data_IF_539868416054
#
_entry.id   IF_539868416054
#
_cell.length_a   1.000
_cell.length_b   1.000
_cell.length_c   1.000
_cell.angle_alpha   90.00
_cell.angle_beta   90.00
_cell.angle_gamma   90.00
#
_symmetry.space_group_name_H-M   'P 1'
#
loop_
_entity.id
_entity.type
_entity.pdbx_description
1 polymer ?
#
# COMPACT_ATOMS: atom_id res chain seq x y z
N UNK A 1 -20.58 -22.34 -49.89
CA UNK A 1 -19.84 -21.19 -49.03
C UNK A 1 -18.34 -21.21 -49.95
N UNK A 2 -17.74 -19.46 -50.48
CA UNK A 2 -16.85 -19.59 -51.46
C UNK A 2 -15.81 -19.96 -50.36
N UNK A 3 -14.37 -20.58 -51.07
CA UNK A 3 -13.44 -20.61 -49.49
C UNK A 3 -13.25 -18.98 -48.95
N UNK A 4 -12.86 -18.10 -49.93
CA UNK A 4 -12.51 -16.95 -50.17
C UNK A 4 -13.29 -15.98 -48.36
N UNK A 5 -14.64 -15.92 -48.46
CA UNK A 5 -15.23 -16.23 -46.86
C UNK A 5 -14.85 -16.34 -45.64
N UNK A 6 -14.64 -17.83 -45.90
CA UNK A 6 -13.75 -18.32 -44.78
C UNK A 6 -12.46 -17.96 -44.19
N UNK A 7 -11.60 -17.42 -45.09
CA UNK A 7 -10.33 -17.25 -45.03
C UNK A 7 -10.94 -15.37 -44.07
N UNK A 8 -11.49 -15.01 -44.76
CA UNK A 8 -11.70 -13.51 -44.37
C UNK A 8 -12.03 -13.51 -42.40
N UNK A 9 -13.11 -14.44 -42.56
CA UNK A 9 -13.76 -14.65 -41.02
C UNK A 9 -12.76 -14.74 -40.18
N UNK A 10 -12.19 -15.74 -40.52
CA UNK A 10 -10.62 -16.19 -39.36
C UNK A 10 -9.15 -14.85 -39.32
N UNK A 11 -9.60 -14.40 -40.11
CA UNK A 11 -8.38 -13.28 -39.76
C UNK A 11 -8.72 -11.81 -39.09
N UNK A 12 -9.92 -11.87 -39.20
CA UNK A 12 -11.03 -10.57 -38.89
C UNK A 12 -10.75 -11.70 -37.20
N UNK A 13 -11.51 -12.77 -36.69
CA UNK A 13 -11.10 -13.57 -35.63
C UNK A 13 -9.55 -13.21 -34.70
N UNK A 14 -8.62 -13.06 -35.27
CA UNK A 14 -7.44 -12.93 -34.80
C UNK A 14 -6.96 -11.88 -34.42
N UNK A 15 -7.75 -10.74 -34.66
CA UNK A 15 -6.83 -9.81 -34.12
C UNK A 15 -7.42 -8.98 -32.77
N UNK A 16 -8.51 -9.83 -32.83
CA UNK A 16 -9.30 -9.17 -31.29
C UNK A 16 -8.60 -10.15 -30.03
N UNK A 17 -8.08 -11.35 -30.05
CA UNK A 17 -7.43 -11.81 -28.91
C UNK A 17 -6.23 -11.05 -28.36
N UNK A 18 -5.39 -10.24 -29.34
CA UNK A 18 -3.89 -9.31 -28.97
C UNK A 18 -4.51 -8.48 -27.94
N UNK A 19 -5.33 -7.39 -27.49
CA UNK A 19 -5.50 -6.30 -27.42
C UNK A 19 -4.90 -6.49 -26.03
N UNK A 20 -5.38 -7.31 -24.64
CA UNK A 20 -5.38 -7.76 -23.61
C UNK A 20 -3.69 -7.00 -23.05
N UNK A 21 -3.11 -8.19 -23.75
CA UNK A 21 -1.56 -8.10 -23.09
C UNK A 21 -1.10 -6.98 -23.29
N UNK A 22 -1.20 -5.63 -24.01
CA UNK A 22 -0.84 -4.42 -23.87
C UNK A 22 -1.59 -2.94 -23.64
N UNK A 23 -2.77 -3.79 -23.37
CA UNK A 23 -3.60 -2.50 -22.49
C UNK A 23 -3.20 -2.54 -20.88
N UNK A 24 -2.95 -1.03 -20.73
CA UNK A 24 -2.81 -0.42 -19.06
C UNK A 24 -3.49 -1.32 -18.15
N UNK A 25 -3.07 -2.29 -17.04
CA UNK A 25 -3.50 -2.54 -15.74
C UNK A 25 -4.03 -1.23 -15.06
N UNK A 26 -5.26 -1.25 -14.35
CA UNK A 26 -5.64 -0.12 -13.07
C UNK A 26 -5.71 -1.36 -11.79
N UNK A 27 -5.41 -1.13 -10.64
CA UNK A 27 -5.47 -1.45 -9.77
C UNK A 27 -6.09 -0.93 -8.24
N UNK A 28 -7.40 -1.09 -7.69
CA UNK A 28 -7.60 -0.75 -6.76
C UNK A 28 -7.08 -1.09 -5.62
N UNK A 29 -6.35 -0.64 -4.94
CA UNK A 29 -4.97 -0.86 -3.80
C UNK A 29 -5.76 -0.05 -2.54
N UNK A 30 -5.55 -0.75 -1.43
CA UNK A 30 -6.18 -0.71 -0.10
C UNK A 30 -6.04 -1.10 0.94
N UNK A 31 -6.67 -0.27 1.96
CA UNK A 31 -6.36 -0.95 3.58
C UNK A 31 -8.11 -1.56 3.82
N UNK A 32 -8.65 -2.09 3.74
CA UNK A 32 -9.73 -2.44 4.13
C UNK A 32 -10.18 -2.48 5.65
N UNK A 33 -11.14 -1.64 6.32
CA UNK A 33 -11.12 -1.40 7.47
C UNK A 33 -11.01 -2.79 7.90
N UNK A 34 -11.99 -4.14 7.54
CA UNK A 34 -12.43 -5.51 7.99
C UNK A 34 -10.92 -5.96 7.66
N UNK A 35 -9.53 -5.33 7.49
CA UNK A 35 -8.55 -6.10 7.39
C UNK A 35 -7.79 -5.53 8.10
N UNK A 36 -7.79 -4.15 8.88
CA UNK A 36 -7.30 -3.65 10.07
C UNK A 36 -7.73 -4.67 11.30
N UNK A 37 -6.85 -5.09 11.38
CA UNK A 37 -6.73 -5.97 13.01
C UNK A 37 -6.24 -5.00 14.47
N UNK A 38 -6.66 -5.31 15.35
CA UNK A 38 -6.47 -4.90 16.41
C UNK A 38 -5.06 -5.43 16.60
N UNK A 39 -3.84 -4.78 17.14
CA UNK A 39 -2.81 -4.89 17.05
C UNK A 39 -1.92 -4.18 18.55
N UNK A 40 -0.91 -4.24 18.51
CA UNK A 40 0.04 -4.02 20.04
C UNK A 40 -0.38 -2.57 20.17
N UNK A 41 -0.46 -1.55 19.17
CA UNK A 41 -0.88 -0.53 19.23
C UNK A 41 -2.31 -0.03 19.89
N UNK A 42 -3.06 -1.17 19.87
CA UNK A 42 -4.64 -0.91 20.84
C UNK A 42 -4.33 -0.94 22.41
N UNK A 43 -2.69 -1.16 22.96
CA UNK A 43 -2.33 -1.33 24.25
C UNK A 43 -1.67 0.01 24.61
N UNK A 44 -1.86 1.17 23.96
CA UNK A 44 -1.43 2.22 24.24
C UNK A 44 -2.79 3.43 24.45
N UNK A 45 -2.42 4.58 25.34
CA UNK A 45 -3.76 5.42 26.03
C UNK A 45 -4.16 6.01 23.98
N UNK A 46 -5.45 5.88 24.01
CA UNK A 46 -6.15 6.42 23.02
C UNK A 46 -5.77 8.24 23.00
N UNK A 47 -5.05 8.07 21.42
CA UNK A 47 -4.71 9.83 21.04
C UNK A 47 -5.83 10.10 20.12
N UNK A 48 -6.00 11.49 19.48
CA UNK A 48 -6.15 11.93 18.60
C UNK A 48 -5.63 11.86 17.30
N UNK A 49 -5.43 11.36 16.38
CA UNK A 49 -3.88 11.23 15.03
C UNK A 49 -4.77 12.42 13.92
N UNK A 50 -3.73 12.82 13.74
CA UNK A 50 -4.10 13.38 11.79
C UNK A 50 -3.17 12.79 10.84
N UNK A 51 -3.22 12.17 10.06
CA UNK A 51 -1.94 11.58 9.25
C UNK A 51 -1.92 12.84 8.23
N UNK A 52 -1.16 13.72 7.61
CA UNK A 52 -0.47 14.57 6.62
C UNK A 52 -1.04 14.02 5.44
N UNK A 53 -1.19 14.88 4.75
CA UNK A 53 -0.46 14.60 3.26
C UNK A 53 0.92 14.07 2.99
N UNK A 54 1.49 12.78 2.72
CA UNK A 54 2.30 12.35 1.87
C UNK A 54 3.12 12.65 1.13
N UNK A 55 3.95 13.34 0.80
CA UNK A 55 4.84 13.32 -0.50
C UNK A 55 5.52 11.73 -1.02
N UNK A 56 4.96 11.48 -1.97
CA UNK A 56 5.62 10.56 -3.25
C UNK A 56 6.61 10.91 -3.74
N UNK A 57 7.65 10.35 -3.35
CA UNK A 57 9.11 10.08 -3.22
C UNK A 57 9.81 9.15 -4.19
N UNK A 58 9.13 8.00 -4.96
CA UNK A 58 9.49 7.36 -5.38
C UNK A 58 10.16 7.80 -6.55
N UNK A 59 11.30 6.81 -7.48
CA UNK A 59 11.81 7.14 -8.64
C UNK A 59 10.82 7.62 -9.72
N UNK A 60 9.76 6.77 -9.50
CA UNK A 60 8.88 6.72 -10.69
C UNK A 60 7.57 6.75 -10.19
N UNK A 61 6.70 8.04 -10.38
CA UNK A 61 5.53 8.13 -9.86
C UNK A 61 4.11 7.76 -10.55
N UNK A 62 4.55 7.55 -12.17
CA UNK A 62 3.36 7.11 -13.29
C UNK A 62 3.18 5.76 -12.92
N UNK A 63 3.85 5.17 -12.26
CA UNK A 63 3.45 3.65 -12.47
C UNK A 63 3.97 3.19 -11.10
N UNK A 64 3.16 1.95 -10.81
CA UNK A 64 3.94 0.83 -9.91
C UNK A 64 4.08 -0.10 -10.27
N UNK A 65 4.44 -0.66 -11.22
CA UNK A 65 4.89 -2.18 -12.21
C UNK A 65 4.64 -2.07 -13.54
N UNK A 66 4.89 -3.06 -14.21
CA UNK A 66 5.05 -3.64 -15.55
C UNK A 66 4.01 -5.03 -15.96
N UNK A 67 3.15 -5.06 -16.64
CA UNK A 67 2.57 -6.49 -17.12
C UNK A 67 3.64 -6.73 -18.54
N UNK A 68 4.14 -8.48 -17.75
CA UNK A 68 5.19 -8.87 -18.58
C UNK A 68 4.74 -10.08 -19.39
N UNK A 69 5.19 -10.49 -20.28
CA UNK A 69 5.42 -11.47 -21.48
C UNK A 69 5.96 -12.71 -20.91
N UNK A 70 5.77 -14.01 -21.60
CA UNK A 70 6.79 -15.20 -20.68
C UNK A 70 7.92 -15.09 -21.08
N UNK A 71 8.51 -14.33 -21.54
CA UNK A 71 10.13 -13.78 -21.92
C UNK A 71 10.06 -12.39 -20.72
N UNK A 72 9.84 -12.32 -20.00
CA UNK A 72 9.94 -11.16 -18.95
C UNK A 72 10.37 -9.93 -19.82
N UNK A 73 9.74 -9.23 -21.13
CA UNK A 73 10.08 -8.46 -21.80
C UNK A 73 8.13 -7.26 -20.98
N UNK A 74 8.62 -6.14 -20.87
CA UNK A 74 7.56 -5.43 -20.61
C UNK A 74 6.82 -4.98 -21.63
N UNK A 75 4.85 -5.31 -21.35
CA UNK A 75 4.43 -5.27 -22.37
C UNK A 75 3.45 -4.03 -21.98
N UNK A 76 3.19 -3.28 -20.63
CA UNK A 76 2.22 -2.68 -20.51
C UNK A 76 1.85 -2.13 -19.05
N UNK A 77 2.02 -0.71 -19.00
CA UNK A 77 2.12 -0.21 -17.04
C UNK A 77 1.03 -0.76 -16.39
N UNK A 78 1.21 -1.40 -15.22
CA UNK A 78 -0.01 -1.09 -13.94
C UNK A 78 0.26 -0.04 -13.11
N UNK A 79 -1.14 0.39 -12.67
CA UNK A 79 -0.89 2.01 -11.97
C UNK A 79 -1.99 1.20 -11.35
N UNK A 80 -2.37 2.53 -10.37
CA UNK A 80 -3.38 2.67 -9.29
C UNK A 80 -4.29 3.67 -9.90
N UNK A 81 -5.89 3.80 -9.18
CA UNK A 81 -6.95 4.46 -9.48
C UNK A 81 -7.01 5.85 -9.16
N UNK A 82 -6.17 5.96 -7.44
CA UNK A 82 -5.79 7.19 -6.20
C UNK A 82 -4.13 7.28 -6.67
N UNK A 83 -3.87 8.34 -6.05
CA UNK A 83 -2.35 8.53 -6.10
C UNK A 83 -1.84 7.65 -4.70
N UNK A 84 -0.81 7.53 -4.87
CA UNK A 84 -0.05 6.30 -3.52
C UNK A 84 -0.21 6.91 -2.63
N UNK A 85 0.20 8.37 -2.80
CA UNK A 85 0.32 9.10 -0.97
C UNK A 85 -0.58 8.78 -0.30
N UNK A 86 -2.05 8.98 -1.45
CA UNK A 86 -3.33 9.10 -0.72
C UNK A 86 -3.82 7.83 -0.02
N UNK A 87 -3.32 6.41 -1.08
CA UNK A 87 -3.75 5.15 -0.79
C UNK A 87 -3.00 5.05 0.86
N UNK A 88 -1.81 5.47 0.83
CA UNK A 88 -0.74 5.04 2.22
C UNK A 88 -0.80 5.70 3.17
N UNK A 89 -1.17 7.03 3.14
CA UNK A 89 -2.31 7.76 3.93
C UNK A 89 -3.30 7.02 4.64
N UNK A 90 -4.35 6.60 3.88
CA UNK A 90 -5.23 6.40 4.85
C UNK A 90 -5.39 4.70 4.53
N UNK A 91 -4.12 4.01 5.03
CA UNK A 91 -4.09 2.84 5.20
C UNK A 91 -3.54 3.23 6.39
N UNK A 92 -2.68 4.01 6.72
CA UNK A 92 -1.75 4.20 7.49
C UNK A 92 -3.00 4.64 8.91
N UNK A 93 -4.19 6.04 8.49
CA UNK A 93 -5.33 6.14 9.29
C UNK A 93 -5.89 5.14 9.63
N UNK A 94 -6.39 3.84 8.73
CA UNK A 94 -7.49 2.89 8.92
C UNK A 94 -6.99 2.17 10.40
N UNK A 95 -5.09 1.91 10.22
CA UNK A 95 -4.49 1.29 11.26
C UNK A 95 -4.88 1.96 12.34
N UNK A 96 -4.28 3.33 12.79
CA UNK A 96 -4.58 4.15 13.64
C UNK A 96 -6.19 3.72 14.15
N UNK A 97 -7.22 3.89 13.43
CA UNK A 97 -8.71 3.88 13.68
C UNK A 97 -9.23 2.43 14.18
N UNK A 98 -8.51 1.19 13.75
CA UNK A 98 -8.80 0.02 14.00
C UNK A 98 -7.74 -0.32 15.61
N UNK A 99 -6.88 -0.01 15.95
CA UNK A 99 -6.64 0.40 17.06
C UNK A 99 -7.07 0.91 18.05
N UNK A 100 -7.80 1.57 17.99
CA UNK A 100 -9.29 2.56 19.00
C UNK A 100 -8.91 4.00 19.00
N UNK A 101 -7.71 4.40 18.03
CA UNK A 101 -7.43 5.69 17.87
C UNK A 101 -8.24 6.52 17.05
N UNK A 102 -8.30 8.22 17.23
CA UNK A 102 -9.55 8.95 16.77
C UNK A 102 -8.85 9.42 15.44
N UNK A 103 -9.19 9.44 14.65
CA UNK A 103 -8.21 10.06 13.16
C UNK A 103 -9.40 11.62 13.39
N UNK A 104 -8.74 12.99 13.43
CA UNK A 104 -8.98 14.01 13.17
C UNK A 104 -7.96 15.13 12.67
N UNK A 105 -8.50 16.52 12.58
CA UNK A 105 -7.39 17.28 12.28
C UNK A 105 -6.95 18.34 13.49
N UNK A 106 -8.26 18.24 14.79
CA UNK A 106 -7.43 19.00 16.27
C UNK A 106 -6.74 17.35 17.00
N UNK A 107 -5.43 16.95 16.32
CA UNK A 107 -5.06 16.18 16.69
C UNK A 107 -3.79 16.05 18.16
N UNK A 108 -3.55 15.28 18.66
CA UNK A 108 -2.65 14.63 19.70
C UNK A 108 -1.08 14.66 19.18
N UNK A 109 -1.22 14.24 18.16
CA UNK A 109 -0.29 13.32 17.36
C UNK A 109 -0.48 13.92 15.50
N UNK A 110 0.71 14.01 15.03
CA UNK A 110 0.55 14.08 13.38
C UNK A 110 1.43 13.08 13.01
N UNK A 111 1.20 12.48 12.29
CA UNK A 111 1.63 11.30 11.33
C UNK A 111 2.59 12.49 9.80
N UNK A 112 3.31 12.43 9.67
CA UNK A 112 4.03 12.93 8.39
C UNK A 112 4.84 11.88 7.87
N UNK A 113 5.70 12.45 6.59
CA UNK A 113 6.50 11.60 5.49
C UNK A 113 6.11 11.42 4.31
N UNK A 114 7.06 11.01 3.96
CA UNK A 114 6.94 10.26 2.85
C UNK A 114 7.02 9.15 1.69
N UNK A 115 6.26 8.77 1.03
CA UNK A 115 6.22 7.49 0.34
C UNK A 115 7.56 6.99 -0.41
N UNK A 116 8.34 6.16 -0.10
CA UNK A 116 9.68 6.11 -0.90
C UNK A 116 9.78 4.67 -1.44
N UNK A 117 8.66 3.28 -1.79
CA UNK A 117 8.70 2.75 -2.33
C UNK A 117 6.98 2.18 -2.54
N UNK A 118 5.98 2.08 -3.40
CA UNK A 118 5.37 1.63 -3.80
C UNK A 118 5.14 0.89 -5.22
N UNK A 119 5.65 -0.58 -5.27
CA UNK A 119 6.15 -1.19 -6.08
C UNK A 119 5.45 -3.13 -6.08
N UNK A 120 4.98 -3.24 -7.42
CA UNK A 120 4.53 -4.43 -7.60
C UNK A 120 5.73 -5.22 -8.84
N UNK A 121 6.34 -6.34 -9.01
CA UNK A 121 6.96 -6.80 -9.83
C UNK A 121 6.38 -8.39 -10.34
N UNK A 122 6.69 -8.37 -11.40
CA UNK A 122 6.10 -9.97 -12.33
C UNK A 122 7.25 -9.98 -12.31
N UNK A 123 7.41 -12.15 -11.80
CA UNK A 123 9.34 -12.79 -12.77
C UNK A 123 8.26 -13.71 -13.20
N UNK A 124 8.79 -14.24 -14.37
CA UNK A 124 7.85 -15.20 -14.76
C UNK A 124 9.39 -16.23 -14.47
N UNK A 125 8.89 -17.89 -14.30
CA UNK A 125 9.57 -19.20 -13.95
C UNK A 125 9.02 -19.63 -15.35
N UNK A 126 9.99 -20.53 -15.22
CA UNK A 126 9.68 -21.76 -15.84
C UNK A 126 8.29 -22.57 -16.19
N UNK A 127 7.95 -22.76 -14.96
CA UNK A 127 6.55 -23.39 -14.82
C UNK A 127 5.28 -22.76 -13.89
N UNK A 128 6.13 -21.50 -13.17
CA UNK A 128 4.98 -20.41 -12.71
C UNK A 128 5.53 -19.13 -12.58
N UNK A 129 4.89 -18.18 -12.57
CA UNK A 129 4.85 -16.57 -11.99
C UNK A 129 5.09 -16.60 -10.68
N UNK A 130 6.44 -15.77 -10.37
CA UNK A 130 6.29 -15.16 -9.16
C UNK A 130 5.69 -13.36 -9.28
N UNK A 131 4.65 -13.52 -8.06
CA UNK A 131 3.78 -12.15 -8.10
C UNK A 131 4.89 -11.35 -6.36
N UNK A 132 5.43 -10.27 -6.33
CA UNK A 132 6.40 -9.68 -5.41
C UNK A 132 5.16 -8.26 -5.28
N UNK A 133 5.01 -7.07 -4.22
CA UNK A 133 4.70 -6.33 -4.05
C UNK A 133 5.62 -5.74 -2.72
N UNK A 134 6.14 -4.55 -2.84
CA UNK A 134 7.08 -3.83 -1.77
C UNK A 134 6.60 -2.53 -1.75
N UNK A 135 5.97 -2.04 -0.01
CA UNK A 135 5.36 -0.49 0.38
C UNK A 135 6.21 -0.31 1.29
N UNK A 136 6.98 0.94 1.02
CA UNK A 136 7.80 1.18 1.95
C UNK A 136 7.38 3.07 2.09
N UNK A 137 7.93 3.57 3.53
CA UNK A 137 7.46 5.09 3.72
C UNK A 137 8.69 5.50 4.71
N UNK A 138 8.87 6.47 4.73
CA UNK A 138 9.50 7.56 5.89
C UNK A 138 8.88 7.92 6.68
N UNK A 139 8.61 7.50 7.43
CA UNK A 139 7.49 8.51 8.48
C UNK A 139 8.08 9.09 9.87
N UNK A 140 7.67 10.30 10.08
CA UNK A 140 7.84 11.20 11.47
C UNK A 140 6.53 10.59 11.86
N UNK A 141 6.33 10.50 13.22
CA UNK A 141 5.44 10.37 14.08
C UNK A 141 5.68 11.64 15.08
N UNK A 142 4.98 12.52 15.45
CA UNK A 142 4.95 14.03 16.27
C UNK A 142 4.18 14.39 17.37
N UNK A 143 4.36 15.07 18.03
CA UNK A 143 3.34 15.76 18.95
C UNK A 143 2.70 16.88 18.22
N UNK A 144 1.42 16.97 18.07
CA UNK A 144 0.95 17.92 17.21
C UNK A 144 1.10 19.21 17.68
N UNK A 145 1.21 19.34 19.26
CA UNK A 145 1.03 20.63 20.14
C UNK A 145 2.37 21.11 20.14
N UNK A 146 3.35 20.54 20.16
CA UNK A 146 4.57 20.99 20.67
C UNK A 146 5.78 20.83 19.10
N UNK A 147 5.26 19.59 18.28
CA UNK A 147 6.47 19.33 16.85
C UNK A 147 7.11 18.96 17.44
N UNK A 148 7.66 18.53 18.59
CA UNK A 148 8.11 17.80 18.63
C UNK A 148 8.56 15.91 17.87
N UNK A 149 9.14 15.65 17.21
CA UNK A 149 9.10 14.24 16.65
C UNK A 149 9.63 13.03 17.97
N UNK A 150 8.32 12.19 18.20
CA UNK A 150 8.69 11.58 18.67
C UNK A 150 9.04 9.83 18.47
N UNK A 151 9.16 9.69 17.12
CA UNK A 151 10.00 8.34 16.16
C UNK A 151 9.50 9.16 15.02
N UNK A 152 10.73 8.77 14.35
CA UNK A 152 11.30 9.08 12.98
C UNK A 152 12.45 7.59 12.69
N UNK A 153 11.20 6.68 11.51
CA UNK A 153 11.74 5.89 10.71
C UNK A 153 10.91 5.18 9.63
N UNK A 154 11.73 4.49 9.02
CA UNK A 154 11.65 3.30 8.14
C UNK A 154 10.56 2.35 7.53
N UNK A 155 9.69 2.14 7.31
CA UNK A 155 8.50 1.44 8.06
C UNK A 155 8.16 0.35 6.28
N UNK A 156 8.36 -0.50 5.98
CA UNK A 156 8.60 -1.32 4.97
C UNK A 156 7.37 -2.77 5.19
N UNK A 157 6.66 -3.02 4.10
CA UNK A 157 5.85 -4.50 3.61
C UNK A 157 6.22 -5.13 2.67
N UNK A 158 6.42 -6.16 2.64
CA UNK A 158 7.19 -6.86 1.38
C UNK A 158 5.80 -7.87 1.26
N UNK A 159 5.21 -8.66 0.32
CA UNK A 159 4.36 -9.83 -0.27
C UNK A 159 4.89 -10.62 -1.12
N UNK A 160 5.50 -12.28 -1.45
CA UNK A 160 5.55 -12.61 -2.36
C UNK A 160 4.41 -13.77 -2.70
N UNK A 161 3.94 -14.06 -3.59
CA UNK A 161 3.03 -15.31 -4.44
C UNK A 161 3.20 -15.85 -5.37
N UNK A 162 3.12 -17.13 -5.21
CA UNK A 162 3.24 -17.44 -6.81
C UNK A 162 2.07 -18.66 -7.38
N UNK A 163 2.12 -18.53 -8.45
CA UNK A 163 0.94 -19.36 -9.27
C UNK A 163 1.41 -19.27 -10.38
N UNK A 164 0.78 -20.69 -11.10
CA UNK A 164 0.76 -21.08 -12.34
C UNK A 164 -0.18 -19.87 -13.35
N UNK A 165 -0.92 -19.05 -12.93
CA UNK A 165 -1.41 -18.22 -13.99
C UNK A 165 -1.30 -16.60 -13.11
N UNK A 166 -1.86 -15.76 -13.84
CA UNK A 166 -1.92 -14.33 -12.92
C UNK A 166 -2.77 -13.44 -13.57
N UNK A 167 -3.70 -13.64 -12.27
CA UNK A 167 -4.82 -12.69 -12.48
C UNK A 167 -5.07 -11.16 -11.91
N UNK A 168 -5.07 -9.96 -12.61
CA UNK A 168 -5.61 -8.10 -11.93
C UNK A 168 -5.63 -9.24 -10.32
N UNK A 169 -7.07 -9.54 -9.87
CA UNK A 169 -6.86 -9.97 -8.27
C UNK A 169 -5.82 -10.46 -7.69
N UNK A 170 -5.14 -11.03 -8.39
CA UNK A 170 -3.49 -11.97 -7.41
C UNK A 170 -3.08 -10.73 -7.35
N UNK A 171 -2.91 -9.51 -8.79
CA UNK A 171 -1.83 -8.59 -8.15
C UNK A 171 -2.20 -7.66 -7.42
N UNK A 172 -3.21 -7.58 -7.13
CA UNK A 172 -4.14 -6.54 -6.64
C UNK A 172 -4.10 -6.94 -4.87
N UNK A 173 -4.02 -7.82 -4.70
CA UNK A 173 -4.34 -8.72 -3.36
C UNK A 173 -2.53 -8.51 -2.99
N UNK A 174 -1.73 -9.08 -4.05
CA UNK A 174 -0.21 -8.38 -3.64
C UNK A 174 0.11 -7.69 -2.95
N UNK A 175 -0.39 -6.08 -3.33
CA UNK A 175 -0.45 -4.94 -3.11
C UNK A 175 -1.03 -5.03 -1.95
N UNK A 176 -2.27 -5.60 -1.38
CA UNK A 176 -2.35 -4.88 -0.72
C UNK A 176 -2.47 -6.13 0.68
N UNK A 177 -1.91 -7.10 0.47
CA UNK A 177 -0.97 -7.38 1.75
C UNK A 177 0.35 -6.98 2.11
N UNK A 178 0.80 -6.67 0.94
CA UNK A 178 2.38 -5.84 1.34
C UNK A 178 2.11 -4.26 1.91
N UNK A 179 1.05 -3.54 1.38
CA UNK A 179 0.36 -2.63 1.93
C UNK A 179 -0.12 -2.80 3.81
N UNK A 180 -0.88 -3.91 3.71
CA UNK A 180 -1.20 -4.33 5.22
C UNK A 180 0.26 -4.39 6.25
N UNK A 181 1.11 -5.32 5.63
CA UNK A 181 2.09 -5.46 6.38
C UNK A 181 3.12 -4.31 6.68
N UNK A 182 2.95 -3.40 5.78
CA UNK A 182 4.04 -2.03 6.77
C UNK A 182 2.87 -1.26 7.29
N UNK A 183 1.71 -1.24 7.07
CA UNK A 183 0.93 -0.66 8.37
C UNK A 183 0.83 -1.22 10.26
N UNK A 184 1.16 -2.73 9.76
CA UNK A 184 1.44 -3.58 11.30
C UNK A 184 2.73 -3.30 11.51
N UNK A 185 4.01 -3.12 10.62
CA UNK A 185 5.29 -2.72 10.76
C UNK A 185 5.18 -1.54 12.14
N UNK A 186 4.38 -0.43 11.28
CA UNK A 186 4.03 0.66 12.30
C UNK A 186 3.29 0.31 13.28
N UNK A 187 1.97 -0.19 13.26
CA UNK A 187 1.55 -0.33 14.86
C UNK A 187 2.22 -1.26 16.12
N UNK A 188 3.30 -2.35 15.56
CA UNK A 188 4.33 -2.66 16.38
C UNK A 188 5.26 -2.19 16.53
N UNK A 189 5.55 -1.07 16.12
CA UNK A 189 7.07 -0.42 16.73
C UNK A 189 7.06 -0.14 18.06
N UNK A 190 8.34 -1.03 18.62
CA UNK A 190 8.29 -0.86 20.35
C UNK A 190 8.59 0.94 20.55
N UNK A 191 9.54 1.34 19.93
CA UNK A 191 9.66 3.07 20.00
C UNK A 191 8.39 3.78 20.09
N UNK A 192 7.75 3.71 18.70
CA UNK A 192 6.12 4.18 18.70
C UNK A 192 5.11 3.64 19.80
N UNK A 193 5.13 2.33 20.13
CA UNK A 193 4.51 2.17 21.45
C UNK A 193 4.91 2.86 22.90
N UNK A 194 6.56 2.87 23.22
CA UNK A 194 6.93 3.29 24.21
C UNK A 194 6.76 5.08 24.64
N UNK A 195 6.77 5.39 22.96
CA UNK A 195 6.58 7.11 23.30
C UNK A 195 5.24 6.87 23.51
N UNK A 196 3.87 6.58 23.05
CA UNK A 196 2.57 6.68 23.18
C UNK A 196 2.76 6.51 24.46
N UNK A 197 2.91 5.51 25.13
CA UNK A 197 2.82 5.34 26.75
C UNK A 197 3.26 6.65 27.64
N UNK A 198 4.96 6.70 27.44
CA UNK A 198 5.05 7.98 28.06
C UNK A 198 4.21 9.26 28.13
N UNK A 199 3.71 9.60 26.69
CA UNK A 199 2.90 10.43 26.59
C UNK A 199 1.96 10.26 26.99
N UNK A 200 1.15 9.18 27.27
CA UNK A 200 0.02 9.19 28.33
C UNK A 200 0.60 9.61 29.74
N UNK A 201 0.85 8.84 30.13
CA UNK A 201 1.55 9.10 31.52
C UNK A 201 1.67 10.55 31.77
N UNK A 202 2.31 11.37 31.49
CA UNK A 202 2.86 12.79 31.07
C UNK A 202 1.36 13.97 30.89
N UNK A 203 0.39 13.20 30.25
CA UNK A 203 -0.66 13.61 30.08
C UNK A 203 -1.96 13.64 31.19
N UNK A 204 -1.39 12.38 32.18
CA UNK A 204 -2.10 11.78 33.06
C UNK A 204 -1.62 12.83 34.57
N UNK A 205 -0.70 12.66 34.80
CA UNK A 205 -0.49 13.22 35.72
C UNK A 205 -0.29 14.86 35.62
N UNK A 206 -0.35 15.98 35.13
CA UNK A 206 -0.69 16.97 34.18
C UNK A 206 -2.08 17.56 34.32
N UNK A 207 -3.11 16.45 34.84
CA UNK A 207 -4.80 16.30 34.81
C UNK A 207 -5.03 16.65 36.61
N UNK A 208 -4.07 15.89 37.37
CA UNK A 208 -4.04 15.70 39.19
C UNK A 208 -4.05 17.26 39.73
N UNK A 209 -5.45 17.82 40.27
CA UNK A 209 -4.62 19.27 40.45
C UNK A 209 -4.03 19.00 41.99
#
# INVERSE_FOLDING_TARGET
>A
MRPRQALVIVVLGAIGLGGCAFTKATLDVGLKPSEAGRGPLSSVPTATVKVAELADKRPDTTRIGYKKNSFGSKTADIVTERPVSAIVRDAIAAEFAANGHRIGESADLLVSGTVTTFWFELTPHFSTLEFSGTVAADLTVSDAKTGQALVTRSYQGNYTDKSMVGYEGTWQRVMNTALERMVRDIASDPRLLAALRDRGTTKAAAREP
#
